data_IF_043799466954
#
_entry.id   IF_043799466954
#
_cell.length_a   1.000
_cell.length_b   1.000
_cell.length_c   1.000
_cell.angle_alpha   90.00
_cell.angle_beta   90.00
_cell.angle_gamma   90.00
#
_symmetry.space_group_name_H-M   'P 1'
#
loop_
_entity.id
_entity.type
_entity.pdbx_description
1 polymer ?
#
# COMPACT_ATOMS: atom_id res chain seq x y z
N UNK A 1 44.73 -40.00 68.62
CA UNK A 1 46.12 -41.16 68.22
C UNK A 1 46.74 -40.78 66.40
N UNK A 2 47.68 -39.85 67.07
CA UNK A 2 48.98 -40.39 66.08
C UNK A 2 48.67 -39.65 64.85
N UNK A 3 48.93 -38.83 64.22
CA UNK A 3 50.58 -38.40 63.97
C UNK A 3 51.42 -38.94 62.98
N UNK A 4 51.58 -37.87 61.76
CA UNK A 4 53.22 -37.76 61.64
C UNK A 4 53.36 -38.46 60.48
N UNK A 5 53.74 -37.04 59.03
CA UNK A 5 55.36 -36.62 59.39
C UNK A 5 55.43 -36.84 58.03
N UNK A 6 56.09 -36.04 57.12
CA UNK A 6 57.32 -35.05 57.19
C UNK A 6 57.93 -35.27 55.75
N UNK A 7 57.75 -34.21 55.34
CA UNK A 7 58.56 -33.22 54.53
C UNK A 7 59.84 -33.73 53.63
N UNK A 8 60.13 -32.60 52.89
CA UNK A 8 61.20 -31.69 52.46
C UNK A 8 61.62 -32.62 51.00
N UNK A 9 62.26 -31.78 50.42
CA UNK A 9 63.16 -31.03 50.12
C UNK A 9 63.59 -31.23 48.42
N UNK A 10 63.95 -29.96 48.53
CA UNK A 10 64.96 -28.95 47.51
C UNK A 10 65.44 -29.38 46.03
N UNK A 11 65.24 -28.04 45.24
CA UNK A 11 66.62 -27.41 44.44
C UNK A 11 66.92 -28.13 42.94
N UNK A 12 66.78 -26.86 42.63
CA UNK A 12 68.13 -26.18 41.96
C UNK A 12 67.03 -25.44 40.97
N UNK A 13 66.75 -23.96 40.43
CA UNK A 13 67.72 -22.63 39.89
C UNK A 13 68.70 -23.54 38.35
N UNK A 14 68.01 -23.14 37.23
CA UNK A 14 69.16 -21.91 36.32
C UNK A 14 68.39 -21.12 35.79
N UNK A 15 68.64 -20.15 35.72
CA UNK A 15 68.41 -18.51 35.08
C UNK A 15 69.14 -18.31 33.77
N UNK A 16 68.07 -18.33 32.95
CA UNK A 16 68.97 -17.24 31.32
C UNK A 16 67.53 -16.80 31.17
N UNK A 17 68.03 -15.59 31.05
CA UNK A 17 67.73 -14.35 30.60
C UNK A 17 67.41 -14.29 28.69
N UNK A 18 66.13 -14.04 28.50
CA UNK A 18 66.43 -13.12 27.24
C UNK A 18 65.11 -12.56 26.49
N UNK A 19 64.79 -11.45 26.83
CA UNK A 19 64.63 -10.00 26.01
C UNK A 19 63.32 -10.05 25.66
N UNK A 20 61.91 -9.46 25.91
CA UNK A 20 61.81 -8.29 25.03
C UNK A 20 60.79 -8.79 23.69
N UNK A 21 59.21 -9.11 23.72
CA UNK A 21 58.64 -8.77 22.64
C UNK A 21 57.34 -8.48 23.42
N UNK A 22 57.05 -7.21 23.60
CA UNK A 22 55.62 -6.98 23.52
C UNK A 22 55.21 -6.73 22.35
N UNK A 23 53.67 -7.85 21.99
CA UNK A 23 52.80 -8.10 21.33
C UNK A 23 51.56 -8.50 21.90
N UNK A 24 50.88 -7.29 22.31
CA UNK A 24 49.77 -7.11 22.84
C UNK A 24 48.13 -7.72 21.70
N UNK A 25 47.94 -8.99 22.15
CA UNK A 25 46.80 -10.14 21.46
C UNK A 25 45.94 -8.55 21.13
N UNK A 26 45.86 -8.08 19.93
CA UNK A 26 45.20 -7.48 19.37
C UNK A 26 43.92 -8.62 19.12
N UNK A 27 42.61 -8.24 20.33
CA UNK A 27 41.26 -9.07 20.36
C UNK A 27 40.79 -8.14 18.99
N UNK A 28 40.57 -9.52 17.92
CA UNK A 28 39.75 -9.19 17.03
C UNK A 28 38.52 -9.57 17.59
N UNK A 29 38.10 -8.66 17.47
CA UNK A 29 36.29 -8.31 17.55
C UNK A 29 36.39 -9.49 16.42
N UNK A 30 35.28 -10.68 16.59
CA UNK A 30 34.88 -11.43 15.51
C UNK A 30 33.83 -10.42 15.15
N UNK A 31 33.63 -9.66 14.01
CA UNK A 31 32.25 -8.93 13.79
C UNK A 31 31.77 -10.35 13.04
N UNK A 32 30.60 -9.99 14.23
CA UNK A 32 29.37 -11.05 14.05
C UNK A 32 28.78 -11.10 12.58
N UNK A 33 29.22 -11.80 11.59
CA UNK A 33 28.53 -11.96 10.69
C UNK A 33 27.46 -11.87 10.77
N UNK A 34 26.03 -11.05 10.88
CA UNK A 34 24.86 -11.69 11.05
C UNK A 34 24.65 -11.74 9.49
N UNK A 35 24.31 -13.53 9.49
CA UNK A 35 23.46 -14.33 8.31
C UNK A 35 22.21 -13.18 8.39
N UNK A 36 22.22 -12.16 7.13
CA UNK A 36 21.31 -11.78 6.63
C UNK A 36 20.10 -12.85 6.26
N UNK A 37 19.62 -13.57 6.72
CA UNK A 37 18.12 -14.42 6.66
C UNK A 37 17.18 -13.38 5.48
N UNK A 38 17.67 -13.62 3.82
CA UNK A 38 17.18 -13.04 3.20
C UNK A 38 15.40 -12.86 3.63
N UNK A 39 14.92 -11.67 3.96
CA UNK A 39 13.21 -11.68 3.99
C UNK A 39 12.81 -12.28 3.09
N UNK A 40 11.49 -12.95 3.51
CA UNK A 40 11.37 -13.67 2.47
C UNK A 40 9.95 -13.03 2.78
N UNK A 41 9.13 -11.83 1.56
CA UNK A 41 8.21 -11.12 1.69
C UNK A 41 7.25 -11.76 0.69
N UNK A 42 6.05 -11.70 1.05
CA UNK A 42 4.71 -12.19 0.07
C UNK A 42 3.93 -10.84 0.51
N UNK A 43 3.61 -10.31 -1.13
CA UNK A 43 2.92 -9.22 -1.15
C UNK A 43 1.48 -9.98 -1.86
N UNK A 44 0.06 -9.48 -1.03
CA UNK A 44 -1.19 -9.68 -1.28
C UNK A 44 -2.12 -9.38 -2.56
N UNK A 45 -1.74 -7.67 -2.81
CA UNK A 45 -2.22 -6.89 -3.49
C UNK A 45 -1.35 -6.62 -4.60
N UNK A 46 -1.84 -5.78 -5.69
CA UNK A 46 -0.88 -5.18 -6.72
C UNK A 46 -0.47 -4.17 -6.92
N UNK A 47 -1.23 -2.97 -5.85
CA UNK A 47 -0.62 -1.76 -5.24
C UNK A 47 0.72 -2.27 -4.62
N UNK A 48 0.82 -2.89 -3.59
CA UNK A 48 1.48 -3.20 -2.67
C UNK A 48 2.74 -3.91 -3.43
N UNK A 49 2.47 -5.22 -4.59
CA UNK A 49 3.50 -5.63 -5.61
C UNK A 49 4.25 -4.20 -5.98
N UNK A 50 3.73 -3.47 -6.80
CA UNK A 50 4.29 -1.97 -7.33
C UNK A 50 5.05 -1.69 -6.51
N UNK A 51 4.97 -0.98 -5.58
CA UNK A 51 5.32 -0.25 -4.01
C UNK A 51 6.77 -1.03 -3.83
N UNK A 52 6.79 -2.19 -3.97
CA UNK A 52 7.86 -3.02 -3.54
C UNK A 52 8.90 -3.58 -4.49
N UNK A 53 8.35 -3.34 -5.63
CA UNK A 53 8.96 -3.37 -7.10
C UNK A 53 10.34 -1.85 -7.08
N UNK A 54 8.95 -0.67 -6.88
CA UNK A 54 9.84 0.66 -6.72
C UNK A 54 11.22 0.43 -5.93
N UNK A 55 10.44 0.35 -4.82
CA UNK A 55 11.69 0.32 -3.63
C UNK A 55 12.98 -1.42 -4.18
N UNK A 56 12.72 -1.53 -5.49
CA UNK A 56 14.25 -2.85 -5.15
C UNK A 56 14.12 -3.81 -4.49
N UNK A 57 12.57 -4.09 -3.98
CA UNK A 57 13.08 -5.04 -2.66
C UNK A 57 12.38 -6.52 -3.44
N UNK A 58 12.88 -8.02 -3.06
CA UNK A 58 12.73 -8.81 -3.53
C UNK A 58 10.82 -9.46 -2.50
N UNK A 59 10.74 -10.44 -3.69
CA UNK A 59 9.48 -10.70 -3.13
C UNK A 59 9.56 -12.05 -3.42
N UNK A 60 8.83 -13.67 -2.83
CA UNK A 60 8.99 -15.00 -2.44
C UNK A 60 7.28 -15.37 -2.98
N UNK A 61 6.20 -14.13 -3.29
CA UNK A 61 5.05 -14.97 -3.44
C UNK A 61 4.38 -13.45 -3.71
N UNK A 62 3.13 -13.41 -5.05
CA UNK A 62 2.54 -12.16 -5.92
C UNK A 62 0.83 -12.72 -5.64
N UNK A 63 0.07 -11.79 -5.79
CA UNK A 63 -1.33 -11.71 -5.77
C UNK A 63 -1.45 -12.51 -7.48
N UNK A 64 -2.69 -12.95 -7.22
CA UNK A 64 -3.27 -13.66 -8.96
C UNK A 64 -3.95 -12.36 -9.14
N UNK A 65 -3.73 -12.07 -10.08
CA UNK A 65 -4.51 -10.57 -10.71
C UNK A 65 -4.60 -11.04 -12.37
N UNK A 66 -5.61 -10.24 -12.62
CA UNK A 66 -5.74 -9.77 -14.32
C UNK A 66 -4.84 -8.94 -14.86
N UNK A 67 -4.65 -7.79 -13.87
CA UNK A 67 -3.90 -6.71 -13.94
C UNK A 67 -2.32 -7.24 -14.24
N UNK A 68 -1.45 -6.93 -15.21
CA UNK A 68 -0.30 -6.89 -15.68
C UNK A 68 1.16 -6.53 -14.10
N UNK A 69 1.55 -7.61 -13.30
CA UNK A 69 2.65 -7.08 -12.61
C UNK A 69 3.58 -6.81 -12.87
N UNK A 70 4.81 -6.38 -12.13
CA UNK A 70 6.33 -5.53 -12.34
C UNK A 70 7.32 -7.12 -13.24
N UNK A 71 7.63 -6.62 -13.74
CA UNK A 71 8.54 -7.38 -14.37
C UNK A 71 9.65 -8.30 -13.57
N UNK A 72 9.78 -7.68 -12.48
CA UNK A 72 11.08 -8.22 -11.51
C UNK A 72 10.44 -9.50 -10.72
N UNK A 73 8.58 -9.80 -10.66
CA UNK A 73 8.51 -10.69 -10.17
C UNK A 73 7.94 -11.83 -11.17
N UNK A 74 8.30 -11.78 -12.42
CA UNK A 74 7.33 -12.90 -13.51
C UNK A 74 7.87 -14.10 -12.51
N UNK A 75 7.10 -14.88 -13.03
CA UNK A 75 7.18 -16.48 -12.49
C UNK A 75 7.30 -16.63 -11.03
N UNK A 76 6.99 -15.71 -10.01
CA UNK A 76 7.03 -15.92 -9.00
C UNK A 76 5.23 -16.77 -8.55
N UNK A 77 5.88 -17.37 -7.31
CA UNK A 77 4.22 -18.37 -7.30
C UNK A 77 2.95 -17.25 -6.65
N UNK A 78 2.09 -17.46 -6.94
CA UNK A 78 0.59 -16.96 -6.88
C UNK A 78 -0.03 -17.42 -6.11
N UNK A 79 -0.58 -16.36 -5.13
CA UNK A 79 -1.03 -16.30 -3.35
C UNK A 79 -2.53 -16.10 -3.55
N UNK A 80 -2.99 -16.57 -4.60
CA UNK A 80 -4.64 -16.08 -4.92
C UNK A 80 -4.78 -14.66 -4.93
N UNK A 81 -6.12 -14.55 -4.54
CA UNK A 81 -7.07 -13.32 -4.65
C UNK A 81 -6.72 -12.55 -3.69
N UNK A 82 -6.65 -11.13 -3.63
CA UNK A 82 -6.21 -10.36 -2.99
C UNK A 82 -7.29 -10.20 -1.85
N UNK A 83 -8.53 -10.38 -1.90
CA UNK A 83 -9.66 -10.64 -0.76
C UNK A 83 -9.89 -11.85 0.11
N UNK A 84 -8.97 -12.79 -0.84
CA UNK A 84 -9.07 -14.56 -0.12
C UNK A 84 -8.20 -15.01 -0.47
N UNK A 85 -6.30 -14.64 0.09
CA UNK A 85 -5.74 -15.19 -0.48
C UNK A 85 -4.87 -17.10 -0.06
N UNK A 86 -4.23 -17.36 -0.53
CA UNK A 86 -4.42 -19.31 -0.44
C UNK A 86 -3.57 -19.20 0.53
N UNK A 87 -3.90 -19.26 2.16
CA UNK A 87 -3.26 -19.53 3.06
C UNK A 87 -1.74 -20.35 2.93
N UNK A 88 -2.47 -21.79 2.03
CA UNK A 88 -1.82 -22.77 2.28
C UNK A 88 -0.60 -22.22 1.70
N UNK A 89 -0.59 -21.79 0.35
CA UNK A 89 0.18 -21.34 -0.37
C UNK A 89 1.47 -20.57 0.20
N UNK A 90 1.05 -19.09 0.93
CA UNK A 90 1.52 -18.33 1.73
C UNK A 90 2.36 -19.04 2.67
N UNK A 91 1.60 -20.10 3.12
CA UNK A 91 2.47 -20.72 4.41
C UNK A 91 3.52 -21.41 3.74
N UNK A 92 3.22 -22.36 2.77
CA UNK A 92 4.54 -23.23 1.65
C UNK A 92 5.78 -22.11 1.66
N UNK A 93 5.63 -20.92 1.05
CA UNK A 93 6.78 -19.89 0.51
C UNK A 93 7.64 -19.72 2.26
N UNK A 94 7.16 -20.29 3.12
CA UNK A 94 7.50 -19.89 4.47
C UNK A 94 8.61 -18.17 4.74
N UNK A 95 7.20 -17.65 4.30
CA UNK A 95 7.21 -16.29 4.38
C UNK A 95 7.50 -15.75 5.49
N UNK A 96 8.60 -14.47 6.20
CA UNK A 96 8.35 -13.76 7.43
C UNK A 96 8.05 -12.97 7.25
N UNK A 97 7.39 -12.56 6.54
CA UNK A 97 6.33 -11.06 6.79
C UNK A 97 5.38 -11.33 5.20
N UNK A 98 4.21 -10.75 5.26
CA UNK A 98 3.30 -10.94 4.35
C UNK A 98 2.43 -9.35 4.48
N UNK A 99 2.20 -8.46 3.13
CA UNK A 99 2.38 -6.98 2.93
C UNK A 99 0.63 -7.50 2.49
N UNK A 100 -0.13 -6.53 3.22
CA UNK A 100 -1.35 -6.25 2.64
C UNK A 100 -1.76 -4.66 2.74
N UNK A 101 -3.05 -4.37 2.60
CA UNK A 101 -3.84 -3.07 2.51
C UNK A 101 -4.84 -2.72 3.95
N UNK A 102 -5.00 -1.92 4.28
CA UNK A 102 -5.70 -1.34 5.31
C UNK A 102 -7.63 -2.15 4.74
N UNK A 103 -7.50 -1.61 3.66
CA UNK A 103 -8.61 -1.87 3.50
C UNK A 103 -9.49 -3.40 3.48
N UNK A 104 -8.48 -4.15 3.40
CA UNK A 104 -8.78 -5.48 3.79
C UNK A 104 -8.62 -6.61 5.35
N UNK A 105 -8.21 -5.51 5.97
CA UNK A 105 -7.27 -5.80 7.05
C UNK A 105 -9.01 -6.43 7.79
N UNK A 106 -9.65 -6.30 8.15
CA UNK A 106 -10.62 -6.54 8.93
C UNK A 106 -10.99 -7.78 8.51
N UNK A 107 -11.32 -7.86 7.20
CA UNK A 107 -11.55 -9.62 6.69
C UNK A 107 -10.37 -10.39 6.98
N UNK A 108 -8.96 -10.23 6.88
CA UNK A 108 -8.22 -10.95 6.36
C UNK A 108 -7.11 -11.06 7.28
N UNK A 109 -7.08 -10.03 8.57
CA UNK A 109 -5.95 -10.26 9.74
C UNK A 109 -6.72 -11.57 10.74
N UNK A 110 -7.81 -12.28 11.01
CA UNK A 110 -8.48 -12.95 11.76
C UNK A 110 -7.88 -13.87 10.75
N UNK A 111 -7.91 -14.14 9.59
CA UNK A 111 -7.50 -15.69 8.97
C UNK A 111 -5.98 -15.74 8.79
N UNK A 112 -5.23 -14.45 8.61
CA UNK A 112 -3.62 -14.34 8.97
C UNK A 112 -3.07 -15.11 10.62
N UNK A 113 -3.51 -14.60 11.40
CA UNK A 113 -3.62 -14.62 12.91
C UNK A 113 -3.82 -16.12 13.50
N UNK A 114 -5.48 -15.97 12.59
CA UNK A 114 -5.77 -17.82 13.09
C UNK A 114 -4.76 -19.34 12.35
N UNK A 115 -3.81 -18.56 11.25
CA UNK A 115 -2.85 -19.66 10.85
C UNK A 115 -1.14 -19.22 11.00
N UNK A 116 -1.18 -18.28 12.13
CA UNK A 116 0.06 -18.18 12.68
C UNK A 116 1.29 -16.66 11.35
N UNK A 117 0.00 -16.48 10.79
CA UNK A 117 1.14 -15.68 9.81
C UNK A 117 0.99 -14.23 10.08
N UNK A 118 2.28 -13.34 9.92
CA UNK A 118 2.57 -11.99 10.38
C UNK A 118 1.98 -11.42 9.20
N UNK A 119 1.12 -10.61 9.26
CA UNK A 119 0.54 -9.61 8.25
C UNK A 119 0.69 -8.46 8.47
N UNK A 120 1.37 -7.23 7.66
CA UNK A 120 1.77 -5.97 7.79
C UNK A 120 0.82 -5.39 7.08
N UNK A 121 -0.38 -4.33 7.38
CA UNK A 121 -1.44 -3.68 6.65
C UNK A 121 -0.90 -2.53 6.03
N UNK A 122 -0.66 -2.52 4.68
CA UNK A 122 -0.34 -0.88 4.30
C UNK A 122 -1.45 0.12 4.44
N UNK A 123 -1.49 1.28 4.60
CA UNK A 123 -2.73 2.39 4.87
C UNK A 123 -2.04 2.93 3.53
N UNK A 124 -2.96 2.88 2.35
CA UNK A 124 -3.07 3.15 0.92
C UNK A 124 -4.50 4.35 0.94
N UNK A 125 -5.17 4.82 1.83
CA UNK A 125 -6.34 5.33 1.77
C UNK A 125 -5.97 6.67 0.95
N UNK A 126 -5.25 7.31 1.05
CA UNK A 126 -5.05 8.99 1.07
C UNK A 126 -3.60 8.55 0.31
N UNK A 127 -3.01 9.86 -0.68
CA UNK A 127 -1.87 9.80 -1.20
C UNK A 127 -1.02 10.09 0.44
N UNK A 128 -1.38 10.49 1.05
CA UNK A 128 -0.34 10.91 2.59
C UNK A 128 0.10 9.79 3.23
N UNK A 129 -0.87 8.91 3.08
CA UNK A 129 -0.85 7.83 3.76
C UNK A 129 -0.01 6.78 2.99
N UNK A 130 -0.31 6.63 1.71
CA UNK A 130 0.52 5.81 1.07
C UNK A 130 1.96 6.77 0.85
N UNK A 131 2.21 7.53 0.92
CA UNK A 131 3.92 8.41 0.86
C UNK A 131 4.25 7.17 2.32
N UNK A 132 3.63 7.61 3.51
CA UNK A 132 3.94 7.77 4.88
C UNK A 132 4.26 5.86 4.67
N UNK A 133 3.50 5.08 4.33
CA UNK A 133 3.89 3.53 3.99
C UNK A 133 5.07 3.42 3.12
N UNK A 134 5.33 3.80 1.88
CA UNK A 134 6.36 3.87 1.51
C UNK A 134 7.75 4.14 2.07
N UNK A 135 7.67 5.09 2.90
CA UNK A 135 8.69 6.04 3.56
C UNK A 135 9.21 4.80 4.62
N UNK A 136 8.07 4.04 5.42
CA UNK A 136 8.25 3.36 6.43
C UNK A 136 9.03 1.64 5.84
N UNK A 137 8.69 1.31 4.62
CA UNK A 137 8.76 0.50 3.87
C UNK A 137 10.39 0.25 3.58
N UNK A 138 10.35 1.84 2.94
CA UNK A 138 11.85 2.18 2.40
C UNK A 138 13.15 2.25 3.47
N UNK A 139 12.69 2.94 5.01
CA UNK A 139 13.08 2.31 6.13
C UNK A 139 13.42 0.97 6.45
N UNK A 140 12.54 0.37 6.51
CA UNK A 140 12.06 -0.85 6.81
C UNK A 140 13.44 -2.15 6.73
N UNK A 141 13.66 -1.76 4.89
CA UNK A 141 14.05 -2.59 3.98
C UNK A 141 15.85 -2.09 3.34
N UNK A 142 15.74 -0.95 3.81
CA UNK A 142 17.44 -0.12 3.69
C UNK A 142 17.22 0.34 2.21
N UNK A 143 15.84 0.63 2.13
CA UNK A 143 15.27 1.46 0.48
C UNK A 143 15.06 3.23 0.61
N UNK A 144 15.57 3.67 1.87
CA UNK A 144 15.60 5.21 1.92
C UNK A 144 15.64 5.47 0.61
N UNK A 145 16.49 5.55 -0.05
CA UNK A 145 17.11 6.15 -1.21
C UNK A 145 15.61 6.64 -2.32
N UNK A 146 15.20 5.07 -2.81
CA UNK A 146 14.20 4.37 -3.27
C UNK A 146 13.02 5.16 -3.21
N UNK A 147 12.61 5.12 -1.29
CA UNK A 147 11.05 5.66 -1.25
C UNK A 147 10.66 7.19 -1.44
N UNK A 148 12.35 8.01 -1.01
CA UNK A 148 12.31 9.57 -1.36
C UNK A 148 12.19 9.97 -2.62
N UNK A 149 12.54 8.87 -3.60
CA UNK A 149 12.39 8.90 -5.23
C UNK A 149 10.94 8.98 -5.67
N UNK A 150 10.77 8.20 -4.95
CA UNK A 150 8.87 8.27 -5.24
C UNK A 150 7.78 9.00 -4.30
N UNK A 151 8.35 9.42 -3.17
CA UNK A 151 7.28 10.14 -2.62
C UNK A 151 7.75 11.40 -2.59
N UNK A 152 9.25 12.11 -3.47
CA UNK A 152 9.25 13.34 -4.14
C UNK A 152 8.72 13.67 -5.15
N UNK A 153 8.35 12.23 -6.50
CA UNK A 153 7.90 12.59 -7.26
C UNK A 153 6.11 13.16 -6.94
N UNK A 154 5.83 12.25 -6.15
CA UNK A 154 4.24 12.62 -6.09
C UNK A 154 4.10 13.50 -5.23
N UNK A 155 5.27 14.33 -4.34
CA UNK A 155 4.90 15.74 -3.77
C UNK A 155 4.67 16.90 -4.95
N UNK A 156 5.62 16.09 -5.75
CA UNK A 156 6.17 17.72 -6.71
C UNK A 156 4.51 17.64 -7.73
N UNK A 157 4.27 16.36 -7.63
CA UNK A 157 2.77 16.43 -9.14
C UNK A 157 1.54 17.28 -8.10
N UNK A 158 1.39 16.41 -7.23
CA UNK A 158 0.65 17.34 -5.78
C UNK A 158 0.62 19.09 -6.06
N UNK A 159 1.67 19.07 -5.34
CA UNK A 159 2.30 20.76 -5.31
C UNK A 159 2.12 21.45 -6.74
N UNK A 160 2.31 20.84 -7.98
CA UNK A 160 2.21 21.44 -9.26
C UNK A 160 0.51 21.68 -9.59
N UNK A 161 -0.37 20.97 -9.07
CA UNK A 161 -1.89 20.57 -9.87
C UNK A 161 -2.35 21.72 -8.63
N UNK A 162 -2.38 21.86 -7.43
CA UNK A 162 -2.65 22.65 -6.08
C UNK A 162 -2.43 23.96 -6.76
N UNK A 163 -1.30 24.38 -7.81
CA UNK A 163 -1.15 25.75 -7.87
C UNK A 163 -1.81 25.97 -9.47
N UNK A 164 -1.99 25.15 -10.14
CA UNK A 164 -2.71 25.29 -11.21
C UNK A 164 -4.48 25.17 -11.08
N UNK A 165 -4.51 24.86 -10.29
CA UNK A 165 -6.40 25.07 -9.69
C UNK A 165 -6.70 26.16 -8.30
N UNK A 166 -5.41 26.50 -7.90
CA UNK A 166 -5.47 27.73 -7.05
C UNK A 166 -6.55 28.81 -7.24
N UNK A 167 -7.68 29.31 -7.42
CA UNK A 167 -8.35 30.44 -7.03
C UNK A 167 -9.22 29.96 -8.42
N UNK A 168 -9.79 28.60 -8.94
CA UNK A 168 -10.60 28.42 -9.72
C UNK A 168 -11.84 27.90 -8.73
N UNK A 169 -12.75 27.63 -9.21
CA UNK A 169 -14.27 27.03 -8.75
C UNK A 169 -14.09 25.90 -7.89
N UNK A 170 -14.41 25.50 -6.85
CA UNK A 170 -14.17 24.20 -5.92
C UNK A 170 -15.68 23.63 -7.06
N UNK A 171 -15.69 22.25 -7.23
CA UNK A 171 -16.46 21.85 -8.24
C UNK A 171 -16.82 20.45 -6.42
N UNK A 172 -18.36 20.55 -6.94
CA UNK A 172 -19.26 19.27 -6.22
C UNK A 172 -18.93 18.17 -6.61
N UNK A 173 -18.63 17.34 -6.20
CA UNK A 173 -18.18 15.45 -6.63
C UNK A 173 -18.68 14.46 -5.83
N UNK A 174 -19.97 13.52 -6.31
CA UNK A 174 -20.09 12.08 -5.69
C UNK A 174 -19.49 11.14 -7.05
N UNK A 175 -18.70 10.30 -6.04
CA UNK A 175 -18.19 9.38 -6.45
C UNK A 175 -19.22 8.22 -6.05
N UNK A 176 -19.34 7.36 -7.71
CA UNK A 176 -19.85 5.94 -6.82
C UNK A 176 -19.02 4.84 -7.39
N UNK A 177 -18.43 4.06 -6.64
CA UNK A 177 -17.78 2.58 -6.80
C UNK A 177 -18.90 1.43 -6.72
N UNK A 178 -18.46 1.45 -8.46
CA UNK A 178 -19.69 -0.10 -9.15
C UNK A 178 -18.81 -1.51 -8.58
N UNK A 179 -19.66 -1.80 -8.43
CA UNK A 179 -18.94 -3.41 -8.12
C UNK A 179 -20.11 -5.02 -9.27
N UNK A 180 -19.76 -5.48 -9.50
CA UNK A 180 -20.65 -6.76 -10.72
C UNK A 180 -22.12 -6.62 -9.77
N UNK A 181 -22.95 -6.40 -10.40
CA UNK A 181 -24.24 -6.06 -9.88
C UNK A 181 -25.00 -5.07 -8.90
N UNK A 182 -23.64 -3.92 -8.15
CA UNK A 182 -24.26 -3.12 -7.27
C UNK A 182 -23.20 -1.89 -7.61
N UNK A 183 -23.53 -0.88 -6.39
CA UNK A 183 -22.78 0.19 -6.35
C UNK A 183 -22.68 0.78 -4.94
N UNK A 184 -21.45 1.09 -4.70
CA UNK A 184 -21.35 2.18 -3.07
C UNK A 184 -21.21 3.44 -3.62
N UNK A 185 -21.49 4.26 -2.63
CA UNK A 185 -20.94 5.93 -2.62
C UNK A 185 -19.46 6.44 -1.86
N UNK A 186 -18.80 6.37 -2.61
CA UNK A 186 -17.34 7.08 -2.02
C UNK A 186 -17.14 7.69 -1.02
N UNK A 187 -16.57 8.06 0.11
CA UNK A 187 -16.84 9.36 1.05
C UNK A 187 -15.27 10.00 0.57
N UNK A 188 -15.32 11.44 1.68
CA UNK A 188 -14.30 12.09 1.52
C UNK A 188 -12.71 11.12 1.86
N UNK A 189 -13.05 9.90 2.59
CA UNK A 189 -11.99 9.00 2.81
C UNK A 189 -11.55 7.88 1.77
N UNK A 190 -12.19 7.77 0.66
CA UNK A 190 -12.28 7.33 -0.13
C UNK A 190 -10.35 7.28 -0.66
N UNK A 191 -9.65 6.58 -1.13
CA UNK A 191 -8.58 7.10 -1.82
C UNK A 191 -9.00 8.51 -3.70
N UNK A 192 -9.99 7.86 -3.92
CA UNK A 192 -10.83 8.74 -5.13
C UNK A 192 -10.81 9.97 -4.24
N UNK A 193 -12.04 9.78 -2.81
CA UNK A 193 -11.99 11.01 -2.45
C UNK A 193 -11.01 11.93 -2.35
N UNK A 194 -9.57 11.07 -1.59
CA UNK A 194 -8.65 12.32 -0.89
C UNK A 194 -8.13 12.84 -2.48
N UNK A 195 -7.76 12.07 -3.83
CA UNK A 195 -7.73 12.45 -5.26
C UNK A 195 -8.67 13.85 -5.50
N UNK A 196 -9.87 13.51 -5.01
CA UNK A 196 -10.96 15.24 -5.18
C UNK A 196 -10.36 16.10 -4.76
N UNK A 197 -10.32 15.77 -3.24
CA UNK A 197 -9.34 17.11 -2.47
C UNK A 197 -7.97 17.77 -2.52
N UNK A 198 -7.23 16.69 -2.92
CA UNK A 198 -5.98 17.15 -3.40
C UNK A 198 -5.82 18.55 -4.76
N UNK A 199 -7.15 18.36 -5.66
CA UNK A 199 -7.51 19.00 -7.01
C UNK A 199 -8.58 20.00 -6.54
N UNK A 200 -8.48 20.20 -4.76
CA UNK A 200 -9.32 21.16 -4.59
C UNK A 200 -10.77 21.30 -4.62
N UNK A 201 -11.51 19.65 -5.18
CA UNK A 201 -12.57 19.56 -5.43
C UNK A 201 -13.43 19.10 -3.87
N UNK A 202 -14.39 19.21 -3.68
CA UNK A 202 -15.29 18.66 -3.18
C UNK A 202 -16.11 17.77 -2.87
N UNK A 203 -16.21 16.22 -2.08
CA UNK A 203 -16.97 15.17 -2.15
C UNK A 203 -18.42 15.84 -1.41
N UNK A 204 -19.35 15.13 -2.26
CA UNK A 204 -20.86 15.44 -1.77
C UNK A 204 -21.06 15.04 -0.44
N UNK A 205 -20.41 13.41 -0.10
CA UNK A 205 -20.18 12.77 1.59
C UNK A 205 -19.64 13.01 2.33
N UNK A 206 -19.72 13.90 3.18
CA UNK A 206 -18.14 13.81 4.01
C UNK A 206 -18.94 14.28 5.85
N UNK A 207 -18.34 13.54 6.43
CA UNK A 207 -18.39 13.49 7.81
C UNK A 207 -18.44 12.68 8.29
N UNK A 208 -18.79 11.43 7.31
CA UNK A 208 -18.35 10.06 7.73
C UNK A 208 -17.35 9.38 8.47
N UNK A 209 -16.94 8.17 8.82
CA UNK A 209 -15.82 7.29 9.41
C UNK A 209 -15.40 6.49 7.84
N UNK A 210 -15.95 6.42 7.42
CA UNK A 210 -15.75 4.76 6.52
C UNK A 210 -15.58 5.28 4.93
N UNK A 211 -14.33 4.78 4.12
CA UNK A 211 -14.54 4.68 3.06
C UNK A 211 -15.77 4.53 2.12
N UNK A 212 -16.63 3.85 2.38
CA UNK A 212 -17.37 3.65 1.52
C UNK A 212 -19.14 3.47 1.80
N UNK A 213 -19.87 3.92 1.87
CA UNK A 213 -21.25 4.10 2.08
C UNK A 213 -22.32 3.10 0.91
N UNK A 214 -23.67 2.21 1.47
CA UNK A 214 -24.16 1.63 0.94
C UNK A 214 -25.30 2.54 -0.29
N UNK A 215 -25.54 2.93 -1.28
CA UNK A 215 -25.92 3.73 -1.80
C UNK A 215 -27.54 3.55 -1.36
N UNK A 216 -27.80 5.27 -1.20
CA UNK A 216 -28.65 5.93 -0.65
C UNK A 216 -29.34 6.90 -1.34
N UNK A 217 -30.12 6.98 -2.84
CA UNK A 217 -30.37 7.58 -3.51
C UNK A 217 -31.27 8.76 -3.06
N UNK A 218 -32.26 8.85 -1.25
CA UNK A 218 -32.40 9.94 -1.29
C UNK A 218 -31.53 10.87 -0.53
N UNK A 219 -30.34 10.75 -0.26
CA UNK A 219 -29.51 11.11 0.44
C UNK A 219 -28.66 12.32 -0.91
N UNK A 220 -28.78 11.41 -1.85
CA UNK A 220 -27.84 11.42 -3.24
C UNK A 220 -29.07 12.67 -4.34
N UNK A 221 -30.02 12.59 -4.00
CA UNK A 221 -31.37 13.61 -4.34
C UNK A 221 -31.03 15.43 -3.91
N UNK A 222 -30.95 15.32 -2.65
CA UNK A 222 -30.14 16.93 -2.32
C UNK A 222 -29.24 16.94 -2.68
N UNK A 223 -28.30 16.26 -3.32
CA UNK A 223 -26.86 17.23 -2.69
C UNK A 223 -26.13 17.88 -4.13
N UNK A 224 -27.08 17.32 -5.46
CA UNK A 224 -26.76 17.76 -6.93
C UNK A 224 -25.58 18.48 -7.07
N UNK A 225 -24.76 17.26 -7.64
CA UNK A 225 -23.15 17.17 -7.65
C UNK A 225 -22.65 17.90 -9.09
N UNK A 226 -21.58 18.78 -8.83
CA UNK A 226 -20.93 19.75 -10.09
C UNK A 226 -20.99 18.19 -11.62
N UNK A 227 -20.32 17.39 -10.57
CA UNK A 227 -19.39 16.12 -11.43
C UNK A 227 -19.52 14.93 -10.52
N UNK A 228 -19.78 13.99 -11.41
CA UNK A 228 -20.43 11.85 -11.06
C UNK A 228 -19.22 11.31 -11.82
N UNK A 229 -18.62 11.07 -11.05
CA UNK A 229 -17.26 10.39 -11.03
C UNK A 229 -17.90 8.43 -10.82
N UNK A 230 -17.57 7.31 -11.81
CA UNK A 230 -18.44 6.16 -11.73
C UNK A 230 -16.76 5.26 -11.96
N UNK A 231 -16.09 4.99 -10.94
CA UNK A 231 -15.12 4.29 -10.68
C UNK A 231 -15.68 2.36 -10.54
N UNK A 232 -15.19 1.68 -11.68
CA UNK A 232 -15.15 0.21 -11.58
C UNK A 232 -14.46 -0.65 -11.14
N UNK A 233 -14.83 -1.47 -10.24
CA UNK A 233 -13.86 -2.56 -9.56
C UNK A 233 -14.13 -3.77 -9.81
N UNK A 234 -13.46 -4.84 -10.26
CA UNK A 234 -13.56 -6.19 -10.88
C UNK A 234 -14.79 -6.07 -12.00
N UNK A 235 -14.47 -6.55 -12.93
CA UNK A 235 -14.96 -6.60 -14.13
C UNK A 235 -15.37 -5.03 -14.77
N UNK A 236 -14.41 -4.40 -15.26
CA UNK A 236 -14.99 -3.21 -15.50
C UNK A 236 -15.91 -3.04 -16.56
N UNK A 237 -15.70 -3.72 -17.81
CA UNK A 237 -16.69 -3.60 -18.28
C UNK A 237 -18.38 -3.91 -18.09
N UNK A 238 -18.09 -4.58 -17.21
CA UNK A 238 -19.82 -5.11 -17.01
C UNK A 238 -19.92 -4.20 -15.98
N UNK A 239 -19.61 -3.90 -14.95
CA UNK A 239 -19.84 -2.77 -14.39
C UNK A 239 -20.15 -1.07 -14.80
N UNK A 240 -19.46 -1.26 -16.35
CA UNK A 240 -19.38 0.30 -16.83
C UNK A 240 -20.84 0.25 -17.39
N UNK A 241 -21.45 -1.24 -17.62
CA UNK A 241 -23.04 -1.34 -18.34
C UNK A 241 -23.67 -1.42 -17.59
N UNK A 242 -23.76 -1.93 -16.52
CA UNK A 242 -24.51 -1.55 -15.34
C UNK A 242 -24.96 -0.10 -15.04
N UNK A 243 -23.70 0.49 -14.78
CA UNK A 243 -23.80 2.09 -14.64
C UNK A 243 -24.78 3.08 -15.49
N UNK A 244 -24.56 2.61 -16.92
CA UNK A 244 -25.60 2.74 -17.88
C UNK A 244 -26.99 3.00 -18.13
N UNK A 245 -27.05 1.13 -17.58
CA UNK A 245 -28.24 0.98 -17.56
C UNK A 245 -28.52 1.81 -16.23
N UNK A 246 -28.34 1.96 -15.44
CA UNK A 246 -28.66 2.33 -14.38
C UNK A 246 -29.04 3.60 -14.70
N UNK A 247 -27.92 4.62 -15.12
CA UNK A 247 -28.89 6.20 -15.54
C UNK A 247 -29.27 6.54 -16.73
N UNK A 248 -29.53 5.32 -17.53
CA UNK A 248 -30.70 5.09 -18.31
C UNK A 248 -32.46 4.98 -17.36
N UNK A 249 -31.99 3.82 -16.84
CA UNK A 249 -33.88 3.63 -16.45
C UNK A 249 -33.78 4.21 -15.23
N UNK A 250 -33.41 4.45 -14.47
CA UNK A 250 -33.66 5.20 -13.07
C UNK A 250 -33.94 6.73 -13.23
N UNK A 251 -34.92 7.55 -13.23
CA UNK A 251 -35.21 8.63 -13.18
C UNK A 251 -34.45 9.71 -12.34
N UNK A 252 -34.04 9.40 -10.94
CA UNK A 252 -33.28 10.18 -10.60
C UNK A 252 -32.46 10.84 -10.76
N UNK A 253 -31.20 10.01 -11.65
CA UNK A 253 -30.41 10.30 -12.40
C UNK A 253 -30.35 11.78 -12.81
N UNK A 254 -31.29 11.71 -13.62
CA UNK A 254 -31.48 12.62 -15.24
C UNK A 254 -32.24 14.00 -14.48
N UNK A 255 -32.08 13.92 -13.03
CA UNK A 255 -32.25 15.44 -12.38
C UNK A 255 -30.93 16.15 -12.10
N UNK A 256 -29.87 15.39 -11.98
CA UNK A 256 -28.69 16.26 -11.71
C UNK A 256 -28.34 17.18 -12.42
N UNK A 257 -27.69 18.25 -12.28
CA UNK A 257 -26.90 19.05 -12.88
C UNK A 257 -25.58 18.05 -13.93
N UNK A 258 -24.72 17.18 -13.07
CA UNK A 258 -23.82 16.65 -13.67
C UNK A 258 -23.71 15.84 -15.20
N UNK A 259 -25.57 15.17 -14.70
CA UNK A 259 -26.22 14.56 -16.28
C UNK A 259 -26.31 15.61 -16.86
N UNK A 260 -27.13 16.40 -16.98
CA UNK A 260 -27.61 17.57 -17.98
C UNK A 260 -26.78 18.23 -18.36
N UNK A 261 -25.54 18.56 -17.66
CA UNK A 261 -24.26 19.02 -18.37
C UNK A 261 -22.96 18.09 -18.75
N UNK A 262 -23.44 17.04 -19.22
CA UNK A 262 -22.51 16.28 -19.64
C UNK A 262 -20.96 15.84 -19.24
N UNK A 263 -21.03 16.21 -17.55
CA UNK A 263 -20.47 15.79 -16.52
C UNK A 263 -19.92 14.83 -15.14
N UNK A 264 -20.42 13.56 -16.00
CA UNK A 264 -20.35 12.33 -16.02
C UNK A 264 -19.49 11.34 -16.42
N UNK A 265 -18.37 10.83 -15.81
CA UNK A 265 -17.00 10.46 -16.02
C UNK A 265 -16.79 8.75 -15.85
N UNK A 266 -16.24 7.76 -16.35
CA UNK A 266 -15.86 6.38 -16.23
C UNK A 266 -14.55 6.60 -15.76
N UNK A 267 -14.23 6.02 -14.84
CA UNK A 267 -12.72 6.19 -14.65
C UNK A 267 -11.95 4.81 -14.65
N UNK A 268 -10.83 5.04 -15.52
CA UNK A 268 -9.88 3.35 -15.51
C UNK A 268 -9.48 3.36 -14.20
N UNK A 269 -9.99 1.90 -14.30
CA UNK A 269 -9.70 1.07 -12.76
C UNK A 269 -8.41 1.15 -12.14
N UNK A 270 -7.22 1.20 -13.65
CA UNK A 270 -5.91 1.37 -13.47
C UNK A 270 -5.43 2.22 -12.97
N UNK A 271 -5.93 3.38 -12.79
CA UNK A 271 -5.58 4.51 -11.90
C UNK A 271 -6.33 4.78 -11.09
N UNK A 272 -8.07 4.44 -11.04
CA UNK A 272 -8.82 5.04 -9.47
C UNK A 272 -8.87 3.47 -8.97
N UNK A 273 -7.91 3.15 -8.33
CA UNK A 273 -8.48 1.41 -7.52
C UNK A 273 -9.62 2.16 -6.46
N UNK A 274 -9.12 1.13 -5.22
CA UNK A 274 -9.75 0.95 -4.30
C UNK A 274 -8.94 2.06 -3.26
N UNK A 275 -7.59 1.52 -3.64
CA UNK A 275 -6.68 2.17 -2.43
C UNK A 275 -5.58 3.07 -3.61
N UNK A 276 -4.87 3.59 -3.36
CA UNK A 276 -3.73 4.59 -3.90
C UNK A 276 -2.57 3.60 -5.04
N UNK A 277 -2.35 3.96 -5.65
CA UNK A 277 -1.12 3.16 -6.28
C UNK A 277 -0.30 3.81 -6.73
N UNK A 278 0.75 3.50 -7.69
CA UNK A 278 2.04 4.19 -8.08
C UNK A 278 1.28 5.22 -9.08
N UNK A 279 0.56 4.72 -9.92
CA UNK A 279 -0.47 5.59 -11.32
C UNK A 279 -1.15 6.62 -10.92
N UNK A 280 -0.73 7.40 -8.98
CA UNK A 280 -1.48 8.41 -8.88
C UNK A 280 -1.02 9.68 -9.53
N UNK A 281 0.38 9.69 -10.01
CA UNK A 281 0.75 11.13 -10.61
C UNK A 281 -0.37 10.94 -12.25
N UNK A 282 -0.40 9.83 -12.83
CA UNK A 282 -1.35 10.25 -13.72
C UNK A 282 -2.60 10.39 -13.67
N UNK A 283 -3.27 9.81 -12.33
CA UNK A 283 -4.96 9.52 -12.15
C UNK A 283 -4.75 11.54 -11.83
N UNK A 284 -4.17 12.02 -11.11
CA UNK A 284 -4.09 13.53 -10.73
C UNK A 284 -4.37 14.32 -11.90
N UNK A 285 -3.85 13.60 -13.35
CA UNK A 285 -3.75 14.42 -14.60
C UNK A 285 -5.34 14.27 -15.02
N UNK A 286 -5.72 13.17 -14.98
CA UNK A 286 -6.82 12.42 -15.78
C UNK A 286 -8.10 13.31 -15.03
N UNK A 287 -8.20 13.53 -13.61
CA UNK A 287 -8.89 13.54 -12.77
C UNK A 287 -9.48 15.38 -12.84
N UNK A 288 -8.02 16.27 -13.30
CA UNK A 288 -7.58 17.54 -13.21
C UNK A 288 -8.29 17.88 -14.55
N UNK A 289 -8.31 17.28 -15.58
CA UNK A 289 -9.11 17.35 -17.22
C UNK A 289 -10.53 17.40 -16.41
N UNK A 290 -10.67 16.29 -16.05
CA UNK A 290 -12.68 16.04 -15.82
C UNK A 290 -13.01 17.16 -14.79
N UNK A 291 -12.36 17.62 -13.55
CA UNK A 291 -12.57 18.52 -12.71
C UNK A 291 -12.83 20.08 -13.45
N UNK A 292 -11.70 20.37 -14.35
CA UNK A 292 -11.26 21.53 -14.96
C UNK A 292 -11.18 21.54 -16.13
N UNK A 293 -12.06 21.33 -17.07
CA UNK A 293 -12.15 20.94 -18.62
C UNK A 293 -12.25 22.55 -18.90
#
# INVERSE_FOLDING_TARGET
MRVKKIASVLMAIILLVSIAGCSSPKKETAKQVKSESKERIVATTVAVTEIMDALEVDLVGVPTSSKTLPKRYKGLPEVGNPMSPDMEKVKSLKSSEVLSVTTLEYELKPVFDGVGIKANFLDLTSLKNMQNSISDLGKKYGREKQAEEVVTKLDKKVTSIQKEVKGKKEPTVLILLGVPGSYLVATEHSYIGDLVKQLGGKNIVQGEQVEYLASNTEYLKKADPDIILRAAHGMPDEVVKMFDKEFKTNDIWKHFAAVKNNRVYDLEERLFGTTGNLAAIEALDELKKMMYP
#
